data_IF_970265823400
#
_entry.id   IF_970265823400
#
_cell.length_a   1.000
_cell.length_b   1.000
_cell.length_c   1.000
_cell.angle_alpha   90.00
_cell.angle_beta   90.00
_cell.angle_gamma   90.00
#
_symmetry.space_group_name_H-M   'P 1'
#
loop_
_entity.id
_entity.type
_entity.pdbx_description
1 polymer ?
#
# COMPACT_ATOMS: atom_id res chain seq x y z
N UNK A 1 8.67 8.16 10.83
CA UNK A 1 8.93 7.61 9.25
C UNK A 1 9.95 6.55 9.49
N UNK A 2 9.67 5.52 9.35
CA UNK A 2 11.12 4.18 9.51
C UNK A 2 11.69 4.68 8.24
N UNK A 3 12.83 4.08 8.65
CA UNK A 3 13.66 4.90 7.30
C UNK A 3 14.18 3.70 6.55
N UNK A 4 13.43 4.08 5.20
CA UNK A 4 13.53 3.29 3.97
C UNK A 4 15.48 3.55 3.64
N UNK A 5 16.19 3.18 3.29
CA UNK A 5 17.24 3.51 2.44
C UNK A 5 16.85 4.53 1.07
N UNK A 6 17.49 5.36 1.14
CA UNK A 6 17.26 6.44 0.10
C UNK A 6 17.13 5.99 -1.67
N UNK A 7 17.97 4.61 -1.47
CA UNK A 7 18.34 4.28 -3.17
C UNK A 7 16.87 3.48 -3.38
N UNK A 8 15.92 3.33 -2.62
CA UNK A 8 14.81 2.81 -2.62
C UNK A 8 13.75 3.65 -3.15
N UNK A 9 13.74 5.17 -2.67
CA UNK A 9 12.43 6.48 -2.73
C UNK A 9 12.84 6.55 -4.30
N UNK A 10 11.32 6.65 -5.17
CA UNK A 10 11.09 6.95 -6.68
C UNK A 10 11.76 8.12 -6.70
N UNK A 11 12.98 8.44 -7.77
CA UNK A 11 13.45 9.68 -8.27
C UNK A 11 12.39 10.49 -8.50
N UNK A 12 11.29 10.08 -9.07
CA UNK A 12 10.05 10.97 -9.36
C UNK A 12 8.82 11.21 -7.94
N UNK A 13 9.57 10.99 -7.31
CA UNK A 13 8.68 10.83 -5.84
C UNK A 13 8.26 12.35 -5.54
N UNK A 14 7.07 12.96 -6.17
CA UNK A 14 6.54 14.08 -5.57
C UNK A 14 5.76 13.91 -4.01
N UNK A 15 5.46 14.50 -3.05
CA UNK A 15 4.82 13.91 -2.06
C UNK A 15 3.57 14.52 -1.63
N UNK A 16 2.93 15.52 -2.70
CA UNK A 16 1.82 16.50 -2.80
C UNK A 16 0.37 15.61 -2.49
N UNK A 17 0.49 14.78 -3.39
CA UNK A 17 -0.83 13.73 -3.38
C UNK A 17 -1.05 13.04 -2.06
N UNK A 18 0.47 12.71 -1.21
CA UNK A 18 -0.19 12.61 0.22
C UNK A 18 -1.25 13.42 1.03
N UNK A 19 -1.06 14.86 1.25
CA UNK A 19 -1.53 16.00 1.87
C UNK A 19 -3.09 15.40 1.55
N UNK A 20 -3.80 14.93 0.75
CA UNK A 20 -5.38 14.66 0.25
C UNK A 20 -5.53 12.95 0.70
N UNK A 21 -4.44 12.25 1.14
CA UNK A 21 -5.13 11.24 2.09
C UNK A 21 -5.62 10.97 3.17
N UNK A 22 -6.99 10.32 2.88
CA UNK A 22 -7.90 10.04 4.12
C UNK A 22 -6.99 9.40 4.92
N UNK A 23 -5.89 9.02 5.13
CA UNK A 23 -5.63 8.16 5.92
C UNK A 23 -4.87 9.02 7.11
N UNK A 24 -4.89 10.40 6.93
CA UNK A 24 -4.64 11.88 7.87
C UNK A 24 -5.56 12.04 9.10
N UNK A 25 -6.74 11.51 8.94
CA UNK A 25 -8.17 11.88 9.72
C UNK A 25 -8.50 10.30 10.55
N UNK A 26 -7.44 9.56 10.49
CA UNK A 26 -7.19 8.64 11.04
C UNK A 26 -6.05 7.67 11.67
N UNK A 27 -6.79 6.99 12.80
CA UNK A 27 -5.33 6.79 13.39
C UNK A 27 -4.16 5.55 12.75
N UNK A 28 -2.78 6.20 13.14
CA UNK A 28 -1.63 5.85 12.15
C UNK A 28 -1.64 3.91 12.46
N UNK A 29 -1.99 4.00 13.43
CA UNK A 29 -1.86 2.60 14.20
C UNK A 29 -2.60 1.53 13.21
N UNK A 30 -4.03 2.07 12.31
CA UNK A 30 -4.01 1.12 11.81
C UNK A 30 -3.83 1.09 10.49
N UNK A 31 -2.51 1.74 9.96
CA UNK A 31 -1.72 1.67 8.51
C UNK A 31 -0.71 0.74 8.83
N UNK A 32 -0.29 1.13 10.04
CA UNK A 32 1.30 0.50 10.56
C UNK A 32 1.46 -0.10 11.88
N UNK A 33 1.34 -1.78 11.43
CA UNK A 33 1.06 -2.33 12.46
C UNK A 33 2.42 -2.18 13.92
N UNK A 34 1.99 -2.37 15.80
CA UNK A 34 3.07 -2.53 16.35
C UNK A 34 3.57 -3.81 16.26
N UNK A 35 4.76 -4.16 16.75
CA UNK A 35 5.92 -5.61 16.23
C UNK A 35 5.14 -6.72 17.38
N UNK A 36 4.86 -7.88 16.72
CA UNK A 36 4.32 -9.16 17.18
C UNK A 36 2.95 -8.94 16.94
N UNK A 37 1.84 -8.38 16.35
CA UNK A 37 0.61 -8.09 15.89
C UNK A 37 0.75 -9.46 14.56
N UNK A 38 -0.58 -10.16 15.12
CA UNK A 38 -0.68 -11.46 13.99
C UNK A 38 -2.46 -11.45 14.39
N UNK A 39 -2.56 -13.15 13.78
CA UNK A 39 -4.07 -13.50 13.48
C UNK A 39 -5.22 -13.22 13.26
N UNK A 40 -6.03 -12.86 14.07
CA UNK A 40 -7.16 -12.03 14.09
C UNK A 40 -7.34 -10.52 14.33
N UNK A 41 -6.87 -10.62 14.98
CA UNK A 41 -6.09 -8.65 15.35
C UNK A 41 -5.43 -8.33 14.23
N UNK A 42 -4.30 -8.63 13.62
CA UNK A 42 -3.89 -8.23 12.38
C UNK A 42 -5.04 -7.73 11.06
N UNK A 43 -6.05 -9.00 11.04
CA UNK A 43 -6.37 -8.85 10.15
C UNK A 43 -7.97 -7.90 9.96
N UNK A 44 -8.36 -7.76 11.44
CA UNK A 44 -9.27 -6.70 11.91
C UNK A 44 -8.50 -5.42 11.72
N UNK A 45 -7.12 -5.29 11.84
CA UNK A 45 -6.55 -3.75 11.80
C UNK A 45 -6.67 -3.43 9.93
N UNK A 46 -6.08 -4.75 8.84
CA UNK A 46 -5.96 -4.61 7.82
C UNK A 46 -7.06 -4.39 7.64
N UNK A 47 -8.06 -5.09 7.34
CA UNK A 47 -9.73 -4.89 6.82
C UNK A 47 -10.09 -3.56 7.07
N UNK A 48 -9.45 -2.62 7.95
CA UNK A 48 -10.40 -1.71 9.05
C UNK A 48 -9.15 -0.49 7.83
N UNK A 49 -7.91 -0.74 8.10
CA UNK A 49 -7.55 0.51 6.67
C UNK A 49 -7.35 0.54 5.42
N UNK A 50 -7.74 -0.34 4.58
CA UNK A 50 -8.45 -1.60 3.80
C UNK A 50 -9.72 -0.70 3.26
N UNK A 51 -10.71 -0.60 4.68
CA UNK A 51 -11.84 0.49 4.22
C UNK A 51 -11.78 1.71 3.93
N UNK A 52 -10.58 2.00 4.91
CA UNK A 52 -10.26 3.90 4.89
C UNK A 52 -9.63 3.84 2.89
N UNK A 53 -8.92 3.30 2.92
CA UNK A 53 -8.36 3.48 1.07
C UNK A 53 -9.44 3.17 0.39
N UNK A 54 -10.18 2.62 0.62
CA UNK A 54 -11.40 2.48 -0.79
C UNK A 54 -12.16 3.51 -0.90
N UNK A 55 -12.62 4.39 -0.72
CA UNK A 55 -12.92 5.97 -1.07
C UNK A 55 -11.42 7.31 -0.82
N UNK A 56 -10.42 6.45 -0.63
CA UNK A 56 -9.18 7.79 -0.51
C UNK A 56 -9.23 8.14 -2.19
N UNK A 57 -9.00 9.22 -2.25
CA UNK A 57 -8.46 10.10 -3.50
C UNK A 57 -7.62 9.94 -4.17
N UNK A 58 -6.60 9.55 -3.51
CA UNK A 58 -5.43 9.41 -3.70
C UNK A 58 -4.27 7.79 -3.67
N UNK A 59 -5.64 7.21 -3.91
CA UNK A 59 -5.20 5.59 -3.30
C UNK A 59 -4.54 5.20 -4.85
N UNK A 60 -4.79 5.62 -5.91
CA UNK A 60 -3.61 4.79 -7.05
C UNK A 60 -2.94 5.10 -6.86
N UNK A 61 -1.96 6.40 -6.44
CA UNK A 61 -1.13 6.97 -6.77
C UNK A 61 -0.38 6.51 -5.72
N UNK A 62 -1.22 6.72 -4.32
CA UNK A 62 -0.75 6.10 -2.89
C UNK A 62 -0.07 4.12 -3.66
N UNK A 63 -1.00 3.40 -4.09
CA UNK A 63 -0.10 2.60 -4.20
C UNK A 63 1.24 1.99 -5.76
N UNK A 64 1.02 3.39 -6.16
CA UNK A 64 1.70 3.20 -7.22
C UNK A 64 3.39 3.79 -6.71
N UNK A 65 3.27 4.30 -5.97
CA UNK A 65 4.33 4.82 -4.99
C UNK A 65 4.90 3.92 -4.30
N UNK A 66 4.15 2.70 -3.65
CA UNK A 66 4.28 2.26 -2.54
C UNK A 66 5.31 0.59 -2.97
N UNK A 67 4.72 0.63 -4.44
CA UNK A 67 4.90 -0.82 -5.29
C UNK A 67 6.76 0.00 -5.65
N UNK A 68 6.87 0.98 -6.14
CA UNK A 68 8.11 1.57 -6.84
C UNK A 68 9.36 1.54 -5.45
N UNK A 69 8.67 1.90 -4.43
CA UNK A 69 9.10 2.05 -3.01
C UNK A 69 9.95 1.14 -2.49
N UNK A 70 8.91 -0.26 -2.82
CA UNK A 70 9.22 -0.97 -2.02
C UNK A 70 8.84 -0.86 -0.13
N UNK A 71 7.99 -0.16 -0.49
CA UNK A 71 7.37 0.32 1.06
C UNK A 71 7.34 -1.58 1.99
N UNK A 72 8.11 -1.23 2.45
CA UNK A 72 8.42 -2.76 3.48
C UNK A 72 7.40 -2.81 4.65
N UNK A 73 6.78 -1.54 5.17
CA UNK A 73 5.56 -1.82 6.12
C UNK A 73 4.38 -1.22 6.36
N UNK A 74 3.39 -1.91 6.50
CA UNK A 74 1.94 -1.20 6.20
C UNK A 74 1.15 -1.22 5.38
N UNK A 75 0.08 -0.21 5.20
CA UNK A 75 -0.92 -0.80 4.53
C UNK A 75 -0.70 0.64 3.64
N UNK A 76 -1.03 0.03 2.31
CA UNK A 76 -0.46 1.72 1.61
C UNK A 76 -1.56 1.35 0.23
N UNK A 77 -2.43 2.39 -0.03
CA UNK A 77 -3.26 2.48 -1.41
C UNK A 77 -4.45 1.05 -1.40
N UNK A 78 -4.31 1.01 0.20
CA UNK A 78 -5.46 -0.42 -0.09
C UNK A 78 -4.15 -1.65 0.24
N UNK A 79 -3.03 -1.64 -0.15
CA UNK A 79 -2.26 -2.88 -0.19
C UNK A 79 -1.42 -3.29 1.13
N UNK A 80 -1.51 -4.05 1.53
CA UNK A 80 -0.78 -4.88 3.08
C UNK A 80 0.53 -5.34 2.39
N UNK A 81 1.43 -5.34 3.02
CA UNK A 81 2.85 -6.13 3.28
C UNK A 81 2.70 -7.17 2.47
N UNK A 82 1.60 -8.22 3.05
CA UNK A 82 1.48 -9.28 1.98
C UNK A 82 1.15 -9.06 0.47
N UNK A 83 0.22 -8.07 0.31
CA UNK A 83 -0.16 -7.79 -0.66
C UNK A 83 0.93 -7.67 -1.93
N UNK A 84 1.65 -6.77 -1.28
CA UNK A 84 2.73 -6.02 -1.75
C UNK A 84 4.44 -7.70 -2.15
N UNK A 85 4.08 -8.14 -1.34
CA UNK A 85 5.26 -9.18 -1.27
C UNK A 85 4.59 -10.20 -2.56
N UNK A 86 3.04 -10.12 -2.71
CA UNK A 86 2.60 -10.83 -3.65
C UNK A 86 2.73 -10.86 -4.92
N UNK A 87 3.12 -9.37 -5.15
CA UNK A 87 3.75 -8.06 -6.48
C UNK A 87 4.94 -8.58 -6.63
N UNK A 88 6.36 -8.76 -5.88
CA UNK A 88 7.61 -8.30 -5.80
C UNK A 88 7.75 -9.69 -6.26
N UNK A 89 6.71 -10.94 -5.87
CA UNK A 89 7.70 -12.23 -6.06
C UNK A 89 7.99 -12.56 -7.79
N UNK A 90 6.53 -11.75 -8.31
CA UNK A 90 6.50 -11.89 -9.92
C UNK A 90 7.45 -10.72 -10.75
N UNK A 91 8.17 -10.01 -9.78
CA UNK A 91 9.23 -9.16 -10.38
C UNK A 91 10.42 -9.83 -10.81
N UNK A 92 11.08 -9.13 -11.67
CA UNK A 92 12.35 -9.34 -11.62
C UNK A 92 13.44 -8.08 -11.96
N UNK A 93 14.42 -8.01 -11.89
CA UNK A 93 15.51 -6.85 -11.86
C UNK A 93 15.49 -6.00 -12.57
N UNK A 94 15.08 -6.89 -14.17
CA UNK A 94 14.74 -5.79 -15.13
C UNK A 94 13.31 -5.38 -15.60
N UNK A 95 12.39 -5.87 -15.38
CA UNK A 95 10.88 -5.72 -15.06
C UNK A 95 10.44 -4.74 -13.55
N UNK A 96 11.26 -4.18 -13.08
CA UNK A 96 11.22 -3.48 -11.91
C UNK A 96 10.73 -2.08 -12.35
N UNK A 97 9.10 -1.83 -12.05
CA UNK A 97 8.65 -0.60 -12.03
C UNK A 97 9.70 0.64 -11.10
N UNK A 98 9.88 1.56 -11.76
CA UNK A 98 10.95 2.84 -11.82
C UNK A 98 10.15 4.27 -12.15
N UNK A 99 9.41 4.31 -13.03
CA UNK A 99 8.55 5.70 -13.58
C UNK A 99 7.35 5.79 -13.28
N UNK A 100 6.64 6.95 -12.55
CA UNK A 100 5.29 6.70 -11.85
C UNK A 100 4.47 6.55 -13.42
N UNK A 101 3.37 5.38 -12.78
CA UNK A 101 2.33 4.64 -13.13
C UNK A 101 2.85 3.22 -13.15
N UNK A 102 3.98 2.98 -13.40
CA UNK A 102 4.20 1.62 -13.90
C UNK A 102 4.00 0.60 -12.20
N UNK A 103 4.52 0.93 -11.22
CA UNK A 103 3.69 0.40 -10.32
C UNK A 103 2.44 -0.26 -10.03
N UNK A 104 1.25 1.18 -10.85
CA UNK A 104 0.07 0.88 -10.52
C UNK A 104 -0.36 -0.39 -11.83
N UNK A 105 0.57 -0.11 -12.80
CA UNK A 105 -0.16 -1.12 -13.79
C UNK A 105 0.43 -3.00 -13.31
N UNK A 106 2.41 -2.77 -12.98
CA UNK A 106 2.29 -3.75 -12.10
C UNK A 106 1.52 -4.43 -10.63
N UNK A 107 0.94 -4.08 -10.60
CA UNK A 107 0.05 -4.02 -9.70
C UNK A 107 -1.51 -3.74 -9.40
N UNK A 108 -1.94 -3.83 -10.68
CA UNK A 108 -3.85 -3.44 -10.80
C UNK A 108 -4.72 -4.79 -9.94
N UNK A 109 -4.26 -5.61 -10.43
CA UNK A 109 -4.97 -6.92 -10.07
C UNK A 109 -4.97 -7.00 -8.20
N UNK A 110 -4.10 -6.51 -7.77
CA UNK A 110 -4.34 -6.70 -6.38
C UNK A 110 -4.72 -5.28 -5.82
N UNK A 111 -4.50 -4.03 -6.49
CA UNK A 111 -5.20 -3.02 -5.98
C UNK A 111 -6.69 -2.85 -6.09
N UNK A 112 -7.16 -3.92 -7.22
CA UNK A 112 -8.83 -3.89 -7.27
C UNK A 112 -8.56 -4.98 -6.06
N UNK A 113 -8.38 -6.17 -6.06
CA UNK A 113 -8.54 -7.08 -4.82
C UNK A 113 -8.62 -6.12 -3.46
N UNK A 114 -7.62 -5.94 -3.23
CA UNK A 114 -7.70 -5.41 -1.79
C UNK A 114 -8.46 -4.60 -1.28
N UNK A 115 -9.33 -4.09 -1.92
CA UNK A 115 -10.50 -2.93 -1.80
C UNK A 115 -11.89 -3.49 -1.99
N UNK A 116 -11.75 -5.05 -2.83
CA UNK A 116 -13.23 -5.34 -2.94
C UNK A 116 -14.24 -6.13 -2.09
N UNK A 117 -15.48 -6.29 -1.98
CA UNK A 117 -16.22 -6.47 -1.00
C UNK A 117 -15.96 -7.62 0.02
N UNK A 118 -15.30 -8.92 -0.55
CA UNK A 118 -14.79 -10.28 -0.20
C UNK A 118 -13.98 -9.29 1.07
N UNK A 119 -12.46 -8.83 0.42
CA UNK A 119 -11.82 -8.73 1.28
C UNK A 119 -11.75 -7.30 2.32
N UNK A 120 -12.86 -6.17 2.34
CA UNK A 120 -13.61 -5.37 3.34
C UNK A 120 -14.52 -6.42 4.37
N UNK A 121 -14.88 -7.35 4.08
CA UNK A 121 -15.67 -8.73 4.93
C UNK A 121 -17.32 -8.02 4.81
N UNK A 122 -17.47 -7.33 3.50
CA UNK A 122 -18.45 -7.09 3.09
C UNK A 122 -19.38 -8.09 2.65
N UNK A 123 -19.71 -9.61 3.12
CA UNK A 123 -20.97 -10.84 2.49
C UNK A 123 -21.54 -11.20 3.25
#
# INVERSE_FOLDING_TARGET
>A
MPQQPLAQVPLDATWDWSEEGSCREADPNLFFHPQNERGAARIMRDRAAKGICAGCPVRTECADYAVRAREPYGVWGGLTEEDREAIYRRLDSRNYPRARGEGLRAAEHEISEAVSAQALGIA
#
